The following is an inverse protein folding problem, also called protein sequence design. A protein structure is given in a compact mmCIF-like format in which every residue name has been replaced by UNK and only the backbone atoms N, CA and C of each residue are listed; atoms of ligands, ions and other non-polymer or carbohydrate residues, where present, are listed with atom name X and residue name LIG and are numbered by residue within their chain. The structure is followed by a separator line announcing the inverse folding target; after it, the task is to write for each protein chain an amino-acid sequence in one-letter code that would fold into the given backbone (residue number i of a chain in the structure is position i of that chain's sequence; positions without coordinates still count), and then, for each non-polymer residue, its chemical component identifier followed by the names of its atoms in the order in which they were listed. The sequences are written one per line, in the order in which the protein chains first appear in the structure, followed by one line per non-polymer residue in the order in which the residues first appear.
data_IF_974230748388
#
_entry.id   IF_974230748388
#
_cell.length_a   1.000
_cell.length_b   1.000
_cell.length_c   1.000
_cell.angle_alpha   90.00
_cell.angle_beta   90.00
_cell.angle_gamma   90.00
#
_symmetry.space_group_name_H-M   'P 1'
#
loop_
_entity.id
_entity.type
_entity.pdbx_description
1 polymer ?
#
# COMPACT_ATOMS: atom_id res chain seq x y z
N UNK A 1 -7.54 -15.74 -27.84
CA UNK A 1 -8.06 -16.27 -27.09
C UNK A 1 -9.33 -16.08 -27.67
N UNK A 2 -10.19 -17.28 -28.84
CA UNK A 2 -11.58 -17.32 -29.00
C UNK A 2 -12.34 -16.49 -28.20
N UNK A 3 -13.16 -15.32 -28.63
CA UNK A 3 -14.56 -15.14 -27.55
C UNK A 3 -15.46 -16.40 -27.97
N UNK A 4 -15.95 -16.49 -26.75
CA UNK A 4 -17.06 -17.52 -26.97
C UNK A 4 -18.31 -17.03 -27.86
N UNK A 5 -18.53 -17.44 -29.24
CA UNK A 5 -19.29 -16.73 -29.64
C UNK A 5 -20.73 -17.42 -28.93
N UNK A 6 -21.73 -16.23 -28.65
CA UNK A 6 -22.93 -16.83 -28.04
C UNK A 6 -23.56 -17.18 -27.46
N UNK A 7 -23.17 -18.21 -26.50
CA UNK A 7 -24.18 -19.20 -25.51
C UNK A 7 -24.91 -18.06 -24.96
N UNK A 8 -26.43 -17.96 -25.10
CA UNK A 8 -26.81 -17.32 -24.03
C UNK A 8 -27.20 -17.50 -22.52
N UNK A 9 -26.76 -19.23 -22.35
CA UNK A 9 -26.79 -19.25 -20.74
C UNK A 9 -25.48 -19.50 -20.23
N UNK A 10 -24.43 -18.67 -20.74
CA UNK A 10 -23.61 -17.75 -20.42
C UNK A 10 -23.16 -16.44 -19.78
N UNK A 11 -22.79 -16.48 -18.85
CA UNK A 11 -22.13 -14.88 -17.93
C UNK A 11 -20.95 -14.98 -17.62
N UNK A 12 -20.03 -13.90 -17.89
CA UNK A 12 -19.14 -13.72 -17.08
C UNK A 12 -19.06 -12.44 -15.62
N UNK A 13 -18.06 -12.47 -14.91
CA UNK A 13 -17.62 -11.46 -13.81
C UNK A 13 -17.03 -10.46 -14.63
N UNK A 14 -17.28 -9.54 -14.14
CA UNK A 14 -16.25 -8.31 -15.49
C UNK A 14 -17.09 -6.76 -15.01
N UNK A 15 -16.01 -6.22 -15.46
CA UNK A 15 -16.41 -4.32 -15.12
C UNK A 15 -17.41 -4.12 -16.38
N UNK A 16 -17.73 -2.85 -16.06
CA UNK A 16 -18.81 -2.50 -16.97
C UNK A 16 -17.67 -2.00 -18.24
N UNK A 17 -16.23 -1.34 -18.18
CA UNK A 17 -15.83 -1.47 -19.04
C UNK A 17 -15.39 -2.61 -20.36
N UNK A 18 -15.16 -3.59 -19.58
CA UNK A 18 -15.42 -4.56 -20.50
C UNK A 18 -16.03 -4.73 -21.37
N UNK A 19 -17.52 -4.74 -20.40
CA UNK A 19 -18.85 -5.29 -21.31
C UNK A 19 -19.09 -3.86 -22.37
N UNK A 20 -18.77 -2.73 -22.05
CA UNK A 20 -18.21 -2.03 -23.12
C UNK A 20 -17.15 -2.53 -24.68
N UNK A 21 -16.11 -2.19 -23.80
CA UNK A 21 -15.17 -2.92 -24.43
C UNK A 21 -14.72 -4.13 -25.76
N UNK A 22 -16.03 -5.02 -25.39
CA UNK A 22 -16.59 -6.70 -26.05
C UNK A 22 -17.77 -6.77 -26.61
N UNK A 23 -18.51 -4.94 -26.42
CA UNK A 23 -19.84 -4.99 -26.93
C UNK A 23 -20.93 -6.35 -26.14
N UNK A 24 -20.56 -6.40 -24.98
CA UNK A 24 -21.34 -7.37 -24.53
C UNK A 24 -22.63 -6.71 -23.40
N UNK A 25 -23.57 -7.13 -23.58
CA UNK A 25 -24.68 -6.80 -22.65
C UNK A 25 -24.51 -6.53 -21.17
N UNK A 26 -24.63 -5.80 -20.46
CA UNK A 26 -24.61 -6.12 -18.95
C UNK A 26 -26.15 -6.75 -18.30
N UNK A 27 -26.10 -7.72 -17.15
CA UNK A 27 -27.50 -8.60 -17.11
C UNK A 27 -27.59 -8.20 -15.53
N UNK A 28 -26.37 -7.76 -14.46
CA UNK A 28 -26.64 -7.45 -13.52
C UNK A 28 -25.51 -6.21 -12.95
N UNK A 29 -25.60 -5.51 -11.86
CA UNK A 29 -24.49 -4.17 -11.73
C UNK A 29 -24.53 -5.13 -10.16
N UNK A 30 -23.45 -4.26 -9.94
CA UNK A 30 -23.00 -4.41 -8.40
C UNK A 30 -23.37 -5.44 -7.79
N UNK A 31 -22.53 -6.41 -8.09
CA UNK A 31 -23.21 -8.25 -7.35
C UNK A 31 -22.11 -8.28 -6.75
N UNK A 32 -20.77 -7.84 -6.09
CA UNK A 32 -19.93 -8.35 -5.23
C UNK A 32 -21.03 -7.99 -3.83
N UNK A 33 -20.48 -9.51 -3.01
CA UNK A 33 -20.65 -9.17 -1.81
C UNK A 33 -20.56 -8.30 -0.71
N UNK A 34 -19.74 -7.95 -1.22
CA UNK A 34 -19.36 -6.56 -0.18
C UNK A 34 -19.29 -5.43 -0.25
N UNK A 35 -20.34 -4.47 -0.70
CA UNK A 35 -20.28 -2.85 -0.71
C UNK A 35 -19.14 -1.95 -0.52
N UNK A 36 -18.25 -2.73 0.79
CA UNK A 36 -16.66 -1.68 0.18
C UNK A 36 -15.60 -2.26 -0.34
N UNK A 37 -15.46 -3.73 -0.77
CA UNK A 37 -14.84 -3.75 -1.82
C UNK A 37 -14.35 -3.34 -2.37
N UNK A 38 -12.72 -2.24 -2.44
CA UNK A 38 -12.25 -1.61 -3.03
C UNK A 38 -10.45 -2.64 -3.16
N UNK A 39 -10.20 -1.48 -4.51
CA UNK A 39 -9.06 -2.39 -4.97
C UNK A 39 -8.12 -0.91 -4.76
N UNK A 40 -6.96 -0.99 -4.24
CA UNK A 40 -6.06 0.21 -4.51
C UNK A 40 -4.77 -0.21 -5.52
N UNK A 41 -5.01 0.92 -6.18
CA UNK A 41 -4.04 0.59 -7.61
C UNK A 41 -2.31 1.66 -7.36
N UNK A 42 -1.21 1.36 -6.90
CA UNK A 42 -0.34 1.91 -6.84
C UNK A 42 0.53 1.91 -8.29
N UNK A 43 0.83 3.11 -8.44
CA UNK A 43 1.55 3.71 -9.77
C UNK A 43 2.92 2.92 -8.72
N UNK A 44 4.14 2.20 -9.84
CA UNK A 44 5.29 2.07 -9.26
C UNK A 44 6.15 2.90 -10.53
N UNK A 45 7.62 3.15 -10.25
CA UNK A 45 8.49 3.58 -10.78
C UNK A 45 9.75 3.62 -10.40
N UNK A 46 11.37 3.61 -11.34
CA UNK A 46 12.40 3.44 -10.80
C UNK A 46 12.80 4.76 -10.27
N UNK A 47 13.27 5.18 -9.52
CA UNK A 47 13.88 5.81 -7.91
C UNK A 47 14.44 7.17 -9.03
N UNK A 48 14.81 6.59 -10.22
CA UNK A 48 15.41 7.63 -11.07
C UNK A 48 14.74 8.49 -12.10
N UNK A 49 13.29 7.81 -11.98
CA UNK A 49 12.33 8.12 -13.32
C UNK A 49 11.41 9.25 -12.84
N UNK A 50 10.94 9.18 -11.48
CA UNK A 50 10.07 10.59 -11.68
C UNK A 50 10.24 11.00 -9.72
N UNK A 51 10.79 11.92 -9.53
CA UNK A 51 10.83 13.14 -8.02
C UNK A 51 9.63 12.36 -7.40
N UNK A 52 9.89 12.21 -6.14
CA UNK A 52 8.69 12.40 -4.97
C UNK A 52 7.79 13.65 -5.45
N UNK A 53 6.37 12.78 -5.38
CA UNK A 53 5.45 14.21 -5.75
C UNK A 53 5.63 15.41 -4.53
N UNK A 54 5.12 16.80 -4.36
CA UNK A 54 5.11 17.53 -3.44
C UNK A 54 3.80 17.03 -2.57
N UNK A 55 4.13 17.86 -1.20
CA UNK A 55 3.14 17.58 -0.57
C UNK A 55 1.81 17.62 -1.24
N UNK A 56 0.87 17.20 -0.45
CA UNK A 56 -0.93 17.46 -0.91
C UNK A 56 -1.43 18.05 0.62
N UNK A 57 -3.13 18.06 0.63
CA UNK A 57 -3.89 18.44 1.74
C UNK A 57 -3.65 16.84 2.50
N UNK A 58 -3.83 16.02 1.94
CA UNK A 58 -3.79 14.76 2.46
C UNK A 58 -2.52 13.15 1.64
N UNK A 59 -1.74 13.05 2.23
CA UNK A 59 -0.68 12.37 1.89
C UNK A 59 -0.40 11.36 2.67
N UNK A 60 0.03 9.77 2.03
CA UNK A 60 0.10 8.64 2.50
C UNK A 60 2.17 8.55 2.60
N UNK A 61 2.55 8.33 3.56
CA UNK A 61 3.95 7.66 3.20
C UNK A 61 4.41 6.30 3.13
N UNK A 62 4.74 5.43 2.30
CA UNK A 62 4.38 4.04 2.31
C UNK A 62 6.15 3.40 2.73
N UNK A 63 6.33 2.89 3.70
CA UNK A 63 7.82 2.00 3.86
C UNK A 63 7.49 0.54 4.13
N UNK A 64 8.87 0.59 3.60
CA UNK A 64 9.01 -1.30 4.27
C UNK A 64 10.38 -1.28 5.60
N UNK A 65 10.43 -1.97 6.58
CA UNK A 65 11.30 -2.05 7.13
C UNK A 65 11.21 -3.30 7.77
N UNK A 66 12.39 -3.56 8.39
CA UNK A 66 12.77 -5.12 9.17
C UNK A 66 13.74 -4.70 10.44
N UNK A 67 13.21 -4.69 11.87
CA UNK A 67 13.46 -4.70 13.36
C UNK A 67 14.87 -6.11 13.46
N UNK A 68 15.32 -5.91 14.35
CA UNK A 68 16.24 -7.29 15.23
C UNK A 68 15.59 -7.88 15.67
N UNK A 69 15.73 -9.23 15.35
CA UNK A 69 14.87 -10.38 15.96
C UNK A 69 15.02 -10.49 18.06
N UNK A 70 14.60 -9.89 18.56
CA UNK A 70 14.86 -9.48 20.19
C UNK A 70 13.27 -8.88 20.48
N UNK A 71 13.13 -9.41 21.94
CA UNK A 71 11.87 -9.16 22.58
C UNK A 71 11.87 -7.79 22.67
N UNK A 72 10.39 -6.95 22.64
CA UNK A 72 10.42 -5.24 22.22
C UNK A 72 10.53 -4.71 21.17
N UNK A 73 11.59 -5.16 20.04
CA UNK A 73 11.76 -4.53 18.68
C UNK A 73 10.76 -3.85 18.34
N UNK A 74 9.09 -4.56 17.48
CA UNK A 74 8.07 -3.69 17.50
C UNK A 74 7.74 -2.75 18.48
N UNK A 75 7.89 -3.02 19.19
CA UNK A 75 7.06 -1.96 20.61
C UNK A 75 8.16 -0.27 20.13
N UNK A 76 9.31 -0.65 19.77
CA UNK A 76 10.99 0.37 20.34
C UNK A 76 10.67 0.95 18.23
N UNK A 77 10.20 0.24 17.20
CA UNK A 77 9.91 0.49 16.15
C UNK A 77 8.46 2.22 16.08
N UNK A 78 7.58 1.48 16.90
CA UNK A 78 6.57 2.30 16.82
C UNK A 78 6.48 3.46 17.80
N UNK A 79 7.54 3.72 18.69
CA UNK A 79 7.82 4.21 19.78
C UNK A 79 7.62 6.34 19.15
N UNK A 80 8.78 6.19 18.15
CA UNK A 80 8.64 7.79 17.12
C UNK A 80 7.32 7.84 16.55
N UNK A 81 6.61 7.18 16.12
CA UNK A 81 4.94 7.52 15.60
C UNK A 81 4.90 8.20 16.48
N UNK A 82 4.65 7.66 17.65
CA UNK A 82 3.89 7.95 19.13
C UNK A 82 4.55 9.36 19.31
N UNK A 83 5.59 9.64 19.80
CA UNK A 83 6.74 10.78 19.96
C UNK A 83 5.92 11.92 18.98
N UNK A 84 5.94 11.53 17.59
CA UNK A 84 5.55 12.49 17.04
C UNK A 84 4.37 12.67 16.61
N UNK A 85 3.09 12.01 17.12
CA UNK A 85 2.17 11.98 16.83
C UNK A 85 1.64 12.01 15.03
N UNK A 86 2.18 11.17 15.05
CA UNK A 86 2.29 10.31 13.13
C UNK A 86 1.15 8.96 13.40
N UNK A 87 0.27 8.88 12.70
CA UNK A 87 -0.42 8.14 12.54
C UNK A 87 -0.47 6.88 11.51
N UNK A 88 -0.21 5.37 11.94
CA UNK A 88 -0.21 4.85 11.38
C UNK A 88 -1.33 4.14 10.53
N UNK A 89 -1.65 3.98 9.03
CA UNK A 89 -3.09 3.41 8.55
C UNK A 89 -2.51 1.70 8.14
N UNK A 90 -1.25 1.66 7.95
CA UNK A 90 -1.68 0.20 7.55
C UNK A 90 -0.12 -0.47 8.69
N UNK A 91 -0.14 -1.45 8.64
CA UNK A 91 0.85 -2.33 9.28
C UNK A 91 0.60 -3.85 8.90
N UNK A 92 1.83 -4.04 8.12
CA UNK A 92 1.40 -6.02 7.44
C UNK A 92 2.88 -6.19 7.58
N UNK A 93 2.97 -7.77 7.76
CA UNK A 93 4.19 -8.41 8.27
C UNK A 93 3.80 -9.47 7.21
N UNK A 94 5.82 -9.88 6.44
CA UNK A 94 5.95 -10.68 5.40
C UNK A 94 7.24 -11.32 5.71
N UNK A 95 6.90 -12.90 6.17
CA UNK A 95 8.45 -13.31 6.43
C UNK A 95 9.09 -12.71 5.01
N UNK A 96 10.44 -12.64 5.75
CA UNK A 96 12.04 -12.34 5.05
C UNK A 96 12.26 -13.87 3.83
N UNK A 97 12.21 -14.15 2.77
CA UNK A 97 12.62 -15.52 2.38
C UNK A 97 13.98 -16.28 2.26
N UNK A 98 14.98 -15.61 3.56
CA UNK A 98 16.22 -15.18 3.58
C UNK A 98 16.47 -16.65 4.56
N UNK A 99 15.87 -17.51 4.78
CA UNK A 99 16.13 -18.74 5.85
C UNK A 99 16.17 -18.21 6.95
N UNK A 100 16.46 -17.16 7.75
CA UNK A 100 16.43 -16.43 9.02
C UNK A 100 14.61 -16.28 9.28
N UNK A 101 14.44 -15.97 10.50
CA UNK A 101 13.18 -15.50 10.98
C UNK A 101 13.32 -14.28 11.09
N UNK A 102 13.05 -13.68 9.92
CA UNK A 102 13.24 -12.10 10.09
C UNK A 102 12.14 -11.90 9.04
N UNK A 103 11.29 -10.58 9.53
CA UNK A 103 9.90 -10.01 9.34
C UNK A 103 10.22 -8.81 8.56
N UNK A 104 9.91 -9.07 7.35
CA UNK A 104 9.25 -7.16 6.85
C UNK A 104 8.39 -6.60 7.11
N UNK A 105 8.24 -5.35 7.67
CA UNK A 105 7.24 -4.99 7.91
C UNK A 105 7.00 -3.84 6.97
N UNK A 106 5.56 -3.61 6.36
CA UNK A 106 4.89 -2.34 5.52
C UNK A 106 4.02 -1.65 6.31
N UNK A 107 4.48 -0.69 6.05
CA UNK A 107 3.77 0.55 7.19
C UNK A 107 3.44 1.58 6.30
N UNK A 108 2.50 2.42 6.36
CA UNK A 108 1.41 3.23 5.53
C UNK A 108 1.38 4.38 6.54
N UNK A 109 1.79 5.33 6.92
CA UNK A 109 1.99 6.56 7.34
C UNK A 109 1.11 7.49 6.71
N UNK A 110 0.29 8.30 7.61
CA UNK A 110 -0.24 9.64 7.20
C UNK A 110 0.89 10.47 7.32
N UNK A 111 0.39 11.24 6.15
CA UNK A 111 1.36 12.34 5.88
C UNK A 111 2.86 12.48 5.28
N UNK A 112 3.17 13.36 4.33
CA UNK A 112 4.20 13.71 3.63
C UNK A 112 5.37 13.75 4.29
N UNK A 113 6.98 12.99 3.81
CA UNK A 113 8.22 12.82 4.31
C UNK A 113 8.62 14.42 4.63
N UNK A 114 8.18 15.34 4.10
CA UNK A 114 8.40 16.97 3.96
C UNK A 114 8.32 17.55 5.37
N UNK A 115 6.56 17.15 5.64
CA UNK A 115 5.88 17.61 7.10
C UNK A 115 7.06 16.98 8.49
N UNK A 116 7.30 18.47 8.89
CA UNK A 116 8.46 18.11 10.01
C UNK A 116 8.28 17.15 10.92
N UNK A 117 6.98 16.76 11.47
CA UNK A 117 6.64 16.04 12.54
C UNK A 117 6.80 14.25 12.08
N UNK A 118 6.69 14.11 10.41
CA UNK A 118 6.64 12.93 10.11
C UNK A 118 8.04 12.85 9.60
N UNK A 119 8.85 13.61 9.50
CA UNK A 119 10.45 13.68 9.03
C UNK A 119 11.38 13.18 10.52
N UNK A 120 11.09 14.05 11.57
CA UNK A 120 11.19 13.74 12.51
C UNK A 120 11.02 12.02 13.00
N UNK A 121 9.92 11.82 12.82
CA UNK A 121 9.49 9.76 13.26
C UNK A 121 10.40 9.41 12.39
N UNK A 122 10.47 9.59 10.87
CA UNK A 122 10.99 8.76 9.82
C UNK A 122 12.76 8.51 10.11
N UNK A 123 13.26 9.79 10.81
CA UNK A 123 14.63 9.97 11.17
C UNK A 123 14.67 9.05 12.31
N UNK A 124 14.23 8.95 13.62
CA UNK A 124 14.27 7.67 14.74
C UNK A 124 14.15 6.58 14.30
N UNK A 125 13.07 6.34 13.83
CA UNK A 125 12.60 4.97 12.81
C UNK A 125 13.29 4.57 12.55
N UNK A 126 14.31 4.88 11.81
CA UNK A 126 14.87 4.56 10.16
C UNK A 126 16.37 4.06 12.08
N UNK A 127 16.75 4.69 12.68
CA UNK A 127 17.49 4.18 13.23
C UNK A 127 17.60 2.99 14.63
N UNK A 128 16.27 2.76 14.71
CA UNK A 128 15.53 1.56 15.48
C UNK A 128 15.55 0.50 14.24
N UNK A 129 15.59 0.82 12.61
CA UNK A 129 15.67 -0.31 12.33
C UNK A 129 16.63 -1.48 11.37
N UNK A 130 17.15 -2.49 11.46
CA UNK A 130 17.58 -3.42 10.69
C UNK A 130 17.92 -3.09 9.25
N UNK A 131 16.38 -2.59 8.73
CA UNK A 131 16.58 -2.44 7.21
C UNK A 131 15.88 -1.19 7.53
N UNK A 132 15.92 -0.60 6.70
CA UNK A 132 14.32 0.43 6.33
C UNK A 132 14.73 0.94 4.79
N UNK A 133 13.72 1.68 4.19
CA UNK A 133 13.34 2.07 2.91
C UNK A 133 11.94 2.63 2.96
N UNK A 134 12.34 3.90 2.19
CA UNK A 134 10.57 4.64 2.05
C UNK A 134 10.59 4.02 0.95
N UNK A 135 9.13 3.79 0.15
CA UNK A 135 8.72 3.34 -0.97
C UNK A 135 8.59 4.26 -1.62
N UNK A 136 7.75 5.38 -1.18
CA UNK A 136 7.43 6.80 -1.85
C UNK A 136 6.33 7.14 -1.01
N UNK A 137 6.01 8.53 -1.30
CA UNK A 137 4.53 9.39 -0.66
C UNK A 137 3.62 9.89 -1.58
N UNK A 138 2.32 9.30 -1.77
CA UNK A 138 1.23 9.64 -2.31
C UNK A 138 0.19 10.55 -1.85
N UNK A 139 -0.56 11.17 -2.80
CA UNK A 139 -1.71 12.00 -2.32
C UNK A 139 -2.96 10.56 -2.14
N UNK A 140 -3.74 10.39 -1.21
CA UNK A 140 -5.04 9.75 -1.14
C UNK A 140 -6.39 10.89 -0.87
N UNK A 141 -7.00 9.53 -2.08
CA UNK A 141 -8.61 10.60 -2.09
C UNK A 141 -9.14 9.71 -1.22
#
# INVERSE_FOLDING_TARGET
MPTPAGNPAWAALASDRAATRFGLHIVAHAIQDDSYNRTRFAIICLPQTLAMPPASSRDCTSLVVSVPNRPGAVHDLLMPLKAHNVSMTRFESRPARTGQWEYYFYIDLDGHPSQPNVAAALTELRAACAFYKVLGAYPVT
#
